data_IF_807366492990
#
_entry.id   IF_807366492990
#
_cell.length_a   1.000
_cell.length_b   1.000
_cell.length_c   1.000
_cell.angle_alpha   90.00
_cell.angle_beta   90.00
_cell.angle_gamma   90.00
#
_symmetry.space_group_name_H-M   'P 1'
#
loop_
_entity.id
_entity.type
_entity.pdbx_description
1 polymer ?
#
# COMPACT_ATOMS: atom_id res chain seq x y z
N UNK A 1 -17.50 -8.98 -4.61
CA UNK A 1 -16.04 -8.81 -4.88
C UNK A 1 -15.72 -9.97 -3.53
N UNK A 2 -15.33 -10.89 -3.43
CA UNK A 2 -14.98 -11.71 -2.32
C UNK A 2 -13.68 -11.57 -1.87
N UNK A 3 -13.40 -11.88 -0.09
CA UNK A 3 -12.10 -11.67 0.38
C UNK A 3 -11.14 -12.91 -0.23
N UNK A 4 -10.45 -12.74 -0.41
CA UNK A 4 -9.21 -13.95 -1.36
C UNK A 4 -8.23 -13.95 0.01
N UNK A 5 -8.59 -14.70 0.94
CA UNK A 5 -7.58 -15.10 1.74
C UNK A 5 -6.19 -16.10 1.02
N UNK A 6 -4.95 -14.61 1.10
CA UNK A 6 -3.63 -14.91 0.56
C UNK A 6 -2.85 -16.03 2.39
N UNK A 7 -2.87 -17.05 1.69
CA UNK A 7 -1.99 -17.89 2.74
C UNK A 7 -0.44 -17.40 2.15
N UNK A 8 0.59 -17.97 3.67
CA UNK A 8 2.12 -17.23 3.78
C UNK A 8 2.83 -17.85 1.80
N UNK A 9 2.54 -18.99 1.93
CA UNK A 9 2.84 -19.63 0.30
C UNK A 9 2.66 -18.73 -0.80
N UNK A 10 1.22 -18.45 -0.95
CA UNK A 10 0.81 -18.26 -2.05
C UNK A 10 1.45 -16.32 -2.36
N UNK A 11 1.28 -15.70 -1.10
CA UNK A 11 2.32 -14.56 -0.84
C UNK A 11 3.56 -14.76 -1.50
N UNK A 12 4.50 -15.30 -0.90
CA UNK A 12 5.53 -15.70 -1.75
C UNK A 12 5.36 -15.81 -2.94
N UNK A 13 5.28 -16.82 -3.68
CA UNK A 13 4.73 -17.35 -5.01
C UNK A 13 4.35 -16.17 -5.96
N UNK A 14 3.53 -15.49 -5.39
CA UNK A 14 3.12 -14.33 -6.34
C UNK A 14 4.21 -12.92 -6.17
N UNK A 15 5.10 -13.49 -5.41
CA UNK A 15 6.70 -12.32 -5.03
C UNK A 15 6.52 -11.01 -4.34
N UNK A 16 5.38 -11.38 -3.55
CA UNK A 16 5.42 -10.30 -2.09
C UNK A 16 6.61 -10.80 -1.15
N UNK A 17 6.92 -9.27 -0.26
CA UNK A 17 8.33 -9.78 0.33
C UNK A 17 8.25 -9.46 1.58
N UNK A 18 7.50 -8.18 1.75
CA UNK A 18 7.44 -7.47 2.80
C UNK A 18 6.03 -7.06 3.69
N UNK A 19 5.94 -7.30 4.56
CA UNK A 19 4.45 -6.53 5.52
C UNK A 19 4.97 -4.90 5.60
N UNK A 20 4.18 -4.77 5.18
CA UNK A 20 3.83 -2.94 5.61
C UNK A 20 2.68 -2.31 6.28
N UNK A 21 2.39 -0.98 6.35
CA UNK A 21 1.19 -0.35 6.69
C UNK A 21 1.27 1.02 6.23
N UNK A 22 0.17 1.27 5.44
CA UNK A 22 -0.01 2.65 4.56
C UNK A 22 -1.30 2.88 4.54
N UNK A 23 -1.33 4.67 5.00
CA UNK A 23 -2.79 5.25 5.68
C UNK A 23 -3.14 4.44 6.71
N UNK A 24 -2.16 3.84 7.66
CA UNK A 24 -2.76 2.76 8.53
C UNK A 24 -3.34 1.63 8.66
N UNK A 25 -3.58 1.32 7.20
CA UNK A 25 -4.27 0.01 6.40
C UNK A 25 -2.91 -1.05 6.47
N UNK A 26 -2.92 -2.20 7.00
CA UNK A 26 -2.15 -3.03 6.70
C UNK A 26 -2.14 -3.77 5.39
N UNK A 27 -0.81 -3.66 4.96
CA UNK A 27 -0.55 -4.15 3.57
C UNK A 27 0.33 -5.57 3.53
N UNK A 28 0.51 -5.56 2.32
CA UNK A 28 1.78 -6.56 1.69
C UNK A 28 2.53 -5.95 0.25
N UNK A 29 4.43 -6.00 0.09
CA UNK A 29 4.34 -5.49 -0.43
C UNK A 29 5.20 -6.39 -1.38
N UNK A 30 5.19 -5.93 -2.65
CA UNK A 30 6.54 -6.65 -3.81
C UNK A 30 7.31 -5.62 -4.52
N UNK A 31 8.59 -6.10 -4.45
CA UNK A 31 9.23 -5.47 -5.32
C UNK A 31 9.45 -4.11 -4.45
N UNK A 32 10.26 -4.12 -3.05
CA UNK A 32 9.96 -2.95 -1.93
C UNK A 32 11.35 -1.64 -2.44
N UNK A 33 12.20 -2.71 -3.73
CA UNK A 33 13.09 -1.09 -3.76
C UNK A 33 13.12 -0.85 -5.25
N UNK A 34 11.90 -1.10 -5.60
CA UNK A 34 10.86 -0.14 -7.26
C UNK A 34 10.42 0.91 -6.67
N UNK A 35 10.82 2.04 -7.35
CA UNK A 35 9.86 3.36 -7.89
C UNK A 35 8.65 3.15 -7.48
N UNK A 36 8.08 1.83 -8.09
CA UNK A 36 7.01 2.01 -7.83
C UNK A 36 6.61 0.26 -7.38
N UNK A 37 6.36 0.10 -5.73
CA UNK A 37 6.39 -1.42 -5.22
C UNK A 37 4.77 -1.41 -5.73
N UNK A 38 5.03 -2.78 -5.54
CA UNK A 38 3.19 -3.23 -5.52
C UNK A 38 2.51 -3.30 -4.22
N UNK A 39 1.92 -2.41 -4.22
CA UNK A 39 1.09 -2.95 -2.45
C UNK A 39 -0.60 -3.66 -2.63
N UNK A 40 -0.71 -4.71 -2.11
CA UNK A 40 -2.21 -4.71 -1.98
C UNK A 40 -2.72 -4.97 -0.25
N UNK A 41 -3.82 -4.84 -0.08
CA UNK A 41 -4.49 -5.16 1.33
C UNK A 41 -4.33 -6.23 1.78
N UNK A 42 -3.78 -6.20 3.10
CA UNK A 42 -3.34 -7.53 3.89
C UNK A 42 -4.78 -8.10 3.91
N UNK A 43 -4.80 -9.49 3.96
CA UNK A 43 -6.08 -10.07 4.77
C UNK A 43 -7.16 -9.76 5.90
N UNK A 44 -8.21 -10.09 5.41
CA UNK A 44 -9.65 -9.76 6.21
C UNK A 44 -9.61 -8.19 6.28
N UNK A 45 -8.77 -7.33 5.34
CA UNK A 45 -9.29 -6.23 4.54
C UNK A 45 -9.80 -6.41 3.25
N UNK A 46 -10.42 -5.46 2.64
CA UNK A 46 -11.43 -5.57 1.22
C UNK A 46 -10.19 -4.67 0.85
N UNK A 47 -10.15 -5.43 -0.69
CA UNK A 47 -9.18 -4.07 -1.20
C UNK A 47 -9.46 -2.42 -1.55
N UNK A 48 -10.74 -2.55 -1.58
CA UNK A 48 -11.19 -1.19 -1.90
C UNK A 48 -11.03 -0.09 -0.91
N UNK A 49 -10.85 -0.86 0.41
CA UNK A 49 -10.84 0.13 1.12
C UNK A 49 -9.03 0.84 1.29
N UNK A 50 -8.08 -0.09 0.50
CA UNK A 50 -6.95 0.99 -0.07
C UNK A 50 -7.22 1.89 -1.08
N UNK A 51 -8.15 1.04 -1.92
CA UNK A 51 -8.33 2.57 -2.82
C UNK A 51 -9.29 3.73 -2.65
N UNK A 52 -9.89 3.46 -1.79
CA UNK A 52 -10.63 4.21 -0.82
C UNK A 52 -9.41 5.25 -0.35
N UNK A 53 -8.97 4.98 0.59
CA UNK A 53 -7.50 5.56 1.00
C UNK A 53 -6.97 6.53 0.37
N UNK A 54 -6.49 6.09 -0.68
CA UNK A 54 -5.76 5.97 -2.06
C UNK A 54 -6.46 7.11 -2.33
N UNK A 55 -7.40 7.47 -2.77
CA UNK A 55 -8.45 8.64 -3.25
C UNK A 55 -8.63 9.76 -2.28
N UNK A 56 -8.96 9.64 -0.87
CA UNK A 56 -8.31 10.83 0.36
C UNK A 56 -6.88 11.43 0.27
N UNK A 57 -6.03 10.22 -0.19
CA UNK A 57 -4.94 10.54 0.70
C UNK A 57 -4.07 11.78 -0.94
N UNK A 58 -4.43 11.30 -2.38
CA UNK A 58 -4.37 12.31 -3.08
C UNK A 58 -5.35 13.59 -3.32
N UNK A 59 -6.11 13.12 -3.20
CA UNK A 59 -7.37 14.30 -2.75
C UNK A 59 -6.86 15.58 -1.93
N UNK A 60 -6.02 15.06 -0.85
CA UNK A 60 -5.28 15.74 0.19
C UNK A 60 -4.08 16.84 -0.92
N UNK A 61 -3.31 15.86 -0.67
CA UNK A 61 -2.09 16.03 -2.00
C UNK A 61 -1.98 17.19 -2.60
N UNK A 62 -3.23 16.69 -3.87
CA UNK A 62 -3.66 17.90 -4.60
C UNK A 62 -3.97 19.32 -4.42
N UNK A 63 -4.96 19.30 -3.25
CA UNK A 63 -5.23 20.50 -1.98
C UNK A 63 -3.89 21.01 -1.89
N UNK A 64 -3.05 20.27 -1.46
CA UNK A 64 -1.60 20.78 -0.86
C UNK A 64 -0.74 21.58 -2.32
N UNK A 65 -0.71 20.38 -3.26
CA UNK A 65 -0.02 21.09 -4.24
C UNK A 65 -0.28 22.76 -4.96
N UNK A 66 -1.84 22.36 -4.89
CA UNK A 66 -2.15 23.73 -5.42
C UNK A 66 -1.99 25.27 -4.68
N UNK A 67 -1.46 24.98 -3.43
CA UNK A 67 -1.21 26.16 -2.53
C UNK A 67 0.42 26.50 -2.46
N UNK A 68 0.75 25.13 -2.59
CA UNK A 68 2.42 24.49 -2.93
C UNK A 68 3.21 24.31 -3.86
N UNK A 69 3.27 24.79 -5.07
CA UNK A 69 3.79 24.60 -6.53
C UNK A 69 5.45 23.33 -6.36
N UNK A 70 6.22 23.74 -5.21
CA UNK A 70 7.13 23.27 -4.68
C UNK A 70 6.78 21.93 -3.89
N UNK A 71 5.76 21.80 -3.52
CA UNK A 71 5.42 20.03 -2.43
C UNK A 71 5.90 19.00 -3.98
N UNK A 72 6.49 18.59 -3.05
CA UNK A 72 6.97 16.70 -3.54
C UNK A 72 6.29 16.16 -2.92
N UNK A 73 4.81 15.78 -3.29
CA UNK A 73 4.28 14.28 -2.39
C UNK A 73 4.86 12.78 -1.91
N UNK A 74 4.94 12.59 -0.81
CA UNK A 74 5.59 11.56 -0.24
C UNK A 74 4.60 10.63 0.52
N UNK A 75 4.45 9.44 0.09
CA UNK A 75 3.33 8.31 0.45
C UNK A 75 4.55 7.57 1.46
N UNK A 76 4.18 7.69 2.77
CA UNK A 76 5.50 7.08 4.06
C UNK A 76 4.60 6.11 4.16
N UNK A 77 5.21 4.59 3.40
CA UNK A 77 4.73 3.54 3.43
C UNK A 77 5.78 2.80 4.44
N UNK A 78 4.92 1.92 5.73
CA UNK A 78 5.67 1.96 6.67
C UNK A 78 6.19 0.46 6.44
N UNK A 79 7.28 -0.41 6.25
CA UNK A 79 7.95 -1.62 6.42
C UNK A 79 7.82 -2.03 7.91
N UNK A 80 6.89 -3.31 8.28
CA UNK A 80 6.86 -3.97 9.55
C UNK A 80 8.00 -5.30 9.99
N UNK A 81 8.38 -6.03 8.54
CA UNK A 81 9.34 -7.29 8.67
C UNK A 81 9.02 -8.03 7.53
N UNK A 82 9.65 -8.89 6.96
CA UNK A 82 9.98 -9.45 5.66
C UNK A 82 8.73 -10.62 5.85
N UNK A 83 8.38 -11.27 4.77
CA UNK A 83 7.54 -12.69 4.56
C UNK A 83 8.46 -13.60 4.66
N UNK A 84 8.64 -14.49 5.64
CA UNK A 84 9.44 -15.67 5.79
C UNK A 84 8.73 -17.11 5.63
#
# INVERSE_FOLDING_TARGET
MGMLYKSKKKLIEEGFTHYGWLWGIPVYVKDIDSEAPIIEAANFIPEWVLTVADQIGFFIEGLLNIHNPEYVPMFKIRITGEIK
#
